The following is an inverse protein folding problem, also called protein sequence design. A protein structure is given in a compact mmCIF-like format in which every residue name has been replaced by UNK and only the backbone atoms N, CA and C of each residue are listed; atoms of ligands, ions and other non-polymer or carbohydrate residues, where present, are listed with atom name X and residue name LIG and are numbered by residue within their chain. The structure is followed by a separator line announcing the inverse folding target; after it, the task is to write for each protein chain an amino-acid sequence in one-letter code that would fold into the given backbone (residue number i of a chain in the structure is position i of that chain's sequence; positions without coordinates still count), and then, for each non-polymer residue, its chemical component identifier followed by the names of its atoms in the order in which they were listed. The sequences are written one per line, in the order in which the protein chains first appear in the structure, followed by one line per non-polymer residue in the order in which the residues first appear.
data_IF_777504249291
#
_entry.id   IF_777504249291
#
_cell.length_a   1.000
_cell.length_b   1.000
_cell.length_c   1.000
_cell.angle_alpha   90.00
_cell.angle_beta   90.00
_cell.angle_gamma   90.00
#
_symmetry.space_group_name_H-M   'P 1'
#
loop_
_entity.id
_entity.type
_entity.pdbx_description
1 polymer ?
#
# COMPACT_ATOMS: atom_id res chain seq x y z
N UNK A 1 -5.53 -6.77 6.52
CA UNK A 1 -4.86 -7.67 7.42
C UNK A 1 -5.47 -7.30 8.59
N UNK A 2 -6.14 -8.42 9.01
CA UNK A 2 -7.35 -8.18 10.73
C UNK A 2 -6.65 -8.93 11.81
N UNK A 3 -6.45 -7.56 13.03
CA UNK A 3 -6.08 -8.23 13.91
C UNK A 3 -7.76 -9.03 14.55
N UNK A 4 -6.50 -9.96 15.17
CA UNK A 4 -7.81 -11.14 15.87
C UNK A 4 -8.67 -10.64 16.55
N UNK A 5 -8.85 -9.78 17.63
CA UNK A 5 -9.43 -9.07 18.10
C UNK A 5 -10.94 -8.38 17.40
N UNK A 6 -10.45 -8.51 16.02
CA UNK A 6 -11.73 -7.47 14.92
C UNK A 6 -12.25 -8.28 13.95
N UNK A 7 -11.35 -9.95 13.80
CA UNK A 7 -12.19 -10.73 12.76
C UNK A 7 -13.25 -10.77 12.55
N UNK A 8 -13.98 -11.30 13.89
CA UNK A 8 -15.53 -11.71 13.61
C UNK A 8 -16.49 -10.68 12.83
N UNK A 9 -16.17 -9.41 13.29
CA UNK A 9 -16.76 -8.10 13.65
C UNK A 9 -16.85 -7.72 12.03
N UNK A 10 -14.85 -7.86 11.49
CA UNK A 10 -14.76 -7.49 9.86
C UNK A 10 -15.27 -8.31 9.28
N UNK A 11 -15.19 -9.71 9.53
CA UNK A 11 -15.80 -10.94 8.87
C UNK A 11 -17.81 -10.25 8.43
N UNK A 12 -18.00 -10.40 9.73
CA UNK A 12 -19.62 -10.31 9.58
C UNK A 12 -20.08 -8.87 8.97
N UNK A 13 -18.94 -7.48 8.40
CA UNK A 13 -19.33 -6.65 8.16
C UNK A 13 -19.02 -6.59 6.30
N UNK A 14 -18.15 -7.39 5.77
CA UNK A 14 -17.74 -7.75 4.86
C UNK A 14 -18.63 -8.34 3.99
N UNK A 15 -18.70 -9.26 4.85
CA UNK A 15 -19.78 -10.44 4.30
C UNK A 15 -21.62 -9.49 4.08
N UNK A 16 -22.09 -8.57 5.09
CA UNK A 16 -23.34 -7.95 4.45
C UNK A 16 -23.17 -6.83 3.36
N UNK A 17 -22.11 -6.44 2.97
CA UNK A 17 -21.69 -5.80 2.08
C UNK A 17 -21.28 -6.41 0.65
N UNK A 18 -21.49 -7.80 0.64
CA UNK A 18 -21.45 -8.43 -0.29
C UNK A 18 -20.38 -9.29 -0.48
N UNK A 19 -19.28 -9.59 0.28
CA UNK A 19 -17.94 -10.49 0.42
C UNK A 19 -18.66 -12.37 0.38
N UNK A 20 -17.92 -12.87 -0.48
CA UNK A 20 -18.11 -14.19 0.16
C UNK A 20 -16.49 -15.37 0.28
N UNK A 21 -16.56 -15.47 1.95
CA UNK A 21 -15.13 -15.97 2.31
C UNK A 21 -15.30 -17.25 1.81
N UNK A 22 -14.22 -17.40 1.20
CA UNK A 22 -14.16 -18.96 0.56
C UNK A 22 -12.88 -19.34 1.55
N UNK A 23 -13.65 -21.12 1.74
CA UNK A 23 -13.38 -22.07 2.44
C UNK A 23 -12.00 -22.44 1.96
N UNK A 24 -11.21 -23.13 2.22
CA UNK A 24 -9.90 -23.91 2.05
C UNK A 24 -9.78 -24.43 0.56
N UNK A 25 -11.15 -24.85 0.23
CA UNK A 25 -10.98 -25.73 -0.95
C UNK A 25 -10.77 -24.78 -2.36
N UNK A 26 -11.98 -23.82 -1.66
CA UNK A 26 -12.39 -22.98 -2.85
C UNK A 26 -11.12 -21.62 -2.64
N UNK A 27 -10.47 -21.21 -2.12
CA UNK A 27 -9.00 -20.64 -2.21
C UNK A 27 -8.19 -21.24 -2.72
N UNK A 28 -8.22 -23.24 -2.72
CA UNK A 28 -6.97 -23.64 -3.28
C UNK A 28 -7.84 -23.73 -5.01
N UNK A 29 -8.55 -24.07 -5.40
CA UNK A 29 -9.17 -23.67 -6.71
C UNK A 29 -9.17 -21.95 -7.60
N UNK A 30 -9.35 -21.08 -6.67
CA UNK A 30 -8.76 -19.69 -6.86
C UNK A 30 -7.33 -19.80 -7.08
N UNK A 31 -6.59 -20.01 -6.12
CA UNK A 31 -5.43 -19.72 -6.65
C UNK A 31 -4.53 -20.75 -7.40
N UNK A 32 -5.12 -21.30 -8.34
CA UNK A 32 -5.41 -22.36 -9.33
C UNK A 32 -5.88 -21.79 -10.73
N UNK A 33 -6.84 -21.16 -10.69
CA UNK A 33 -7.73 -20.07 -11.86
C UNK A 33 -6.88 -18.77 -12.01
N UNK A 34 -6.58 -18.36 -10.51
CA UNK A 34 -6.02 -16.87 -11.10
C UNK A 34 -4.42 -16.83 -11.27
N UNK A 35 -3.55 -17.79 -11.25
CA UNK A 35 -2.67 -17.77 -11.56
C UNK A 35 -1.84 -19.21 -12.23
N UNK A 36 -2.70 -19.56 -12.98
CA UNK A 36 -2.52 -20.89 -13.73
C UNK A 36 -0.65 -20.89 -13.70
N UNK A 37 0.43 -21.72 -13.63
CA UNK A 37 1.52 -21.95 -13.82
C UNK A 37 2.64 -20.70 -13.03
N UNK A 38 1.96 -20.10 -11.83
CA UNK A 38 2.46 -18.86 -10.94
C UNK A 38 2.66 -17.51 -11.55
N UNK A 39 1.74 -17.84 -13.12
CA UNK A 39 1.36 -16.29 -13.39
C UNK A 39 0.02 -15.48 -13.71
N UNK A 40 0.11 -14.02 -13.16
CA UNK A 40 -1.17 -14.06 -13.17
C UNK A 40 -2.26 -13.78 -14.86
N UNK A 41 -3.40 -14.92 -14.67
CA UNK A 41 -4.11 -14.77 -15.32
C UNK A 41 -4.61 -13.67 -16.07
N UNK A 42 -4.76 -13.44 -17.17
CA UNK A 42 -5.44 -12.32 -17.94
C UNK A 42 -6.62 -12.07 -18.21
N UNK A 43 -7.08 -13.36 -18.14
CA UNK A 43 -8.92 -13.57 -17.72
C UNK A 43 -9.57 -13.19 -16.44
N UNK A 44 -8.71 -12.61 -15.71
CA UNK A 44 -9.03 -12.46 -14.40
C UNK A 44 -8.99 -10.82 -14.28
N UNK A 45 -8.21 -10.36 -15.10
CA UNK A 45 -8.29 -8.91 -14.53
C UNK A 45 -9.65 -8.05 -15.12
N UNK A 46 -9.52 -7.23 -14.19
CA UNK A 46 -10.79 -6.27 -14.09
C UNK A 46 -12.73 -7.01 -13.99
N UNK A 47 -12.27 -8.29 -14.16
CA UNK A 47 -13.36 -8.96 -14.02
C UNK A 47 -14.44 -8.88 -12.26
N UNK A 48 -15.40 -9.12 -12.68
CA UNK A 48 -15.82 -9.14 -11.40
C UNK A 48 -16.05 -10.15 -10.50
N UNK A 49 -16.49 -10.20 -9.35
CA UNK A 49 -16.34 -11.63 -8.36
C UNK A 49 -16.82 -12.97 -8.47
N UNK A 50 -18.05 -12.66 -9.81
CA UNK A 50 -18.97 -13.65 -10.00
C UNK A 50 -18.15 -14.67 -11.25
N UNK A 51 -18.08 -13.62 -12.30
CA UNK A 51 -17.09 -13.97 -13.20
C UNK A 51 -15.86 -14.96 -12.82
N UNK A 52 -15.57 -14.40 -11.99
CA UNK A 52 -13.92 -14.97 -11.23
C UNK A 52 -14.22 -16.41 -10.98
N UNK A 53 -14.89 -16.04 -9.74
CA UNK A 53 -15.52 -17.37 -9.04
C UNK A 53 -16.12 -18.79 -10.28
N UNK A 54 -16.73 -18.42 -11.02
CA UNK A 54 -17.50 -19.35 -12.12
C UNK A 54 -16.29 -19.87 -12.96
N UNK A 55 -14.91 -19.17 -13.50
CA UNK A 55 -13.88 -19.84 -13.86
C UNK A 55 -13.01 -20.76 -12.78
N UNK A 56 -13.46 -20.60 -11.99
CA UNK A 56 -12.33 -21.13 -10.77
C UNK A 56 -13.49 -22.53 -10.62
N UNK A 57 -14.47 -22.54 -10.78
CA UNK A 57 -15.63 -23.92 -10.06
C UNK A 57 -16.09 -23.34 -8.82
N UNK A 58 -16.11 -21.93 -8.46
CA UNK A 58 -16.88 -21.67 -7.17
C UNK A 58 -17.82 -21.17 -6.90
N UNK A 59 -18.65 -21.85 -6.24
CA UNK A 59 -20.07 -21.48 -6.47
C UNK A 59 -20.63 -20.33 -4.95
N UNK A 60 -20.63 -18.93 -5.68
CA UNK A 60 -21.25 -18.18 -4.96
C UNK A 60 -22.42 -17.09 -5.38
N UNK A 61 -23.17 -16.39 -4.34
CA UNK A 61 -24.79 -16.14 -4.77
C UNK A 61 -24.52 -14.58 -5.39
N UNK A 62 -25.18 -14.79 -6.61
CA UNK A 62 -25.54 -13.63 -7.67
C UNK A 62 -25.34 -12.31 -6.70
N UNK A 63 -24.98 -11.33 -7.49
CA UNK A 63 -24.23 -9.67 -7.18
C UNK A 63 -22.81 -9.79 -6.25
N UNK A 64 -22.21 -11.41 -5.55
CA UNK A 64 -20.74 -11.26 -4.64
C UNK A 64 -19.92 -10.21 -5.28
N UNK A 65 -19.17 -9.20 -4.51
CA UNK A 65 -18.52 -8.02 -4.65
C UNK A 65 -17.10 -8.45 -4.71
N UNK A 66 -16.82 -8.90 -3.90
CA UNK A 66 -15.43 -9.42 -3.59
C UNK A 66 -15.24 -11.13 -3.08
N UNK A 67 -14.11 -11.85 -3.50
CA UNK A 67 -13.46 -13.01 -2.87
C UNK A 67 -12.79 -12.61 -2.13
N UNK A 68 -13.52 -13.40 -0.89
CA UNK A 68 -12.03 -13.32 0.38
C UNK A 68 -11.64 -14.53 0.75
N UNK A 69 -10.22 -14.58 0.65
CA UNK A 69 -9.75 -15.57 0.85
C UNK A 69 -8.60 -16.15 1.89
N UNK A 70 -8.24 -16.79 3.07
CA UNK A 70 -7.71 -16.76 4.15
C UNK A 70 -6.01 -17.19 3.17
N UNK A 71 -5.06 -16.23 3.85
CA UNK A 71 -3.72 -16.51 4.26
C UNK A 71 -2.87 -16.38 5.18
N UNK A 72 -2.62 -17.44 5.14
CA UNK A 72 -1.71 -17.86 6.44
C UNK A 72 -0.43 -17.12 6.89
N UNK A 73 0.46 -16.48 5.77
CA UNK A 73 1.56 -15.68 5.81
C UNK A 73 1.94 -14.92 4.56
N UNK A 74 2.47 -14.16 4.79
CA UNK A 74 3.00 -12.78 4.21
C UNK A 74 3.96 -13.91 3.36
N UNK A 75 4.40 -15.02 2.84
CA UNK A 75 4.72 -15.71 1.90
C UNK A 75 5.13 -15.32 0.61
N UNK A 76 5.56 -15.30 0.31
CA UNK A 76 6.08 -14.91 -1.26
C UNK A 76 5.11 -15.93 -2.25
N UNK A 77 5.08 -17.22 -1.55
CA UNK A 77 4.84 -18.66 -1.82
C UNK A 77 3.25 -18.52 -2.10
N UNK A 78 2.47 -17.41 -1.24
CA UNK A 78 1.21 -17.57 -1.61
C UNK A 78 0.73 -16.89 -2.63
N UNK A 79 0.24 -16.94 -3.96
CA UNK A 79 0.43 -16.25 -5.09
C UNK A 79 -0.83 -14.64 -4.33
N UNK A 80 -1.71 -15.43 -3.50
CA UNK A 80 -2.79 -14.06 -2.79
C UNK A 80 -1.73 -13.19 -2.08
N UNK A 81 -0.62 -13.32 -2.04
CA UNK A 81 -0.01 -11.80 -1.41
C UNK A 81 0.98 -10.72 -2.33
N UNK A 82 0.52 -11.27 -3.74
CA UNK A 82 0.59 -10.65 -4.80
C UNK A 82 -0.20 -9.77 -5.18
N UNK A 83 -0.08 -8.93 -6.43
CA UNK A 83 -1.48 -7.82 -6.84
C UNK A 83 -2.06 -8.68 -7.51
N UNK A 84 -3.38 -8.90 -7.64
CA UNK A 84 -4.66 -9.49 -8.13
C UNK A 84 -5.11 -8.75 -9.29
N UNK A 85 -5.01 -7.46 -9.34
CA UNK A 85 -6.23 -6.84 -10.29
C UNK A 85 -7.58 -6.48 -10.59
N UNK A 86 -8.07 -7.44 -9.63
CA UNK A 86 -9.58 -8.03 -9.48
C UNK A 86 -10.02 -8.02 -7.85
N UNK A 87 -11.60 -8.39 -7.67
CA UNK A 87 -12.00 -8.10 -6.62
C UNK A 87 -11.57 -9.30 -5.99
N UNK A 88 -10.49 -9.67 -5.66
CA UNK A 88 -10.15 -10.65 -4.63
C UNK A 88 -9.37 -9.93 -3.51
N UNK A 89 -9.55 -10.50 -2.14
CA UNK A 89 -9.05 -9.84 -1.40
C UNK A 89 -8.16 -11.32 -0.46
N UNK A 90 -6.63 -11.07 -0.21
CA UNK A 90 -6.17 -11.95 0.66
C UNK A 90 -6.15 -11.53 1.63
N UNK A 91 -6.67 -12.09 2.87
CA UNK A 91 -6.65 -12.19 4.27
C UNK A 91 -5.95 -13.15 5.07
N UNK A 92 -5.09 -11.62 6.17
CA UNK A 92 -4.78 -12.85 6.61
C UNK A 92 -5.38 -11.88 8.28
N UNK A 93 -5.04 -13.11 8.90
CA UNK A 93 -4.88 -12.88 10.74
C UNK A 93 -4.19 -12.38 11.15
N UNK A 94 -3.97 -11.31 11.91
CA UNK A 94 -2.34 -11.16 13.01
C UNK A 94 -2.69 -11.09 14.62
N UNK A 95 -2.13 -11.51 15.30
CA UNK A 95 -2.64 -11.08 16.57
C UNK A 95 -2.56 -9.89 17.25
N UNK A 96 -1.82 -8.80 16.63
CA UNK A 96 -1.39 -7.63 17.43
C UNK A 96 -1.39 -6.91 16.06
N UNK A 97 -1.61 -5.04 16.33
CA UNK A 97 -1.00 -4.59 15.63
C UNK A 97 0.67 -4.43 15.30
N UNK A 98 1.64 -4.92 16.06
CA UNK A 98 3.14 -5.04 15.80
C UNK A 98 3.02 -5.95 14.80
N UNK A 99 2.33 -7.14 14.93
CA UNK A 99 2.64 -7.92 13.78
C UNK A 99 1.78 -7.66 12.13
N UNK A 100 0.68 -6.63 12.64
CA UNK A 100 0.23 -6.23 11.15
C UNK A 100 1.47 -5.65 10.56
N UNK A 101 2.12 -4.77 11.52
CA UNK A 101 2.99 -4.17 10.98
C UNK A 101 4.20 -4.57 10.01
N UNK A 102 4.92 -5.96 10.67
CA UNK A 102 5.70 -6.75 10.43
C UNK A 102 5.83 -7.03 9.11
N UNK A 103 3.86 -7.96 8.94
CA UNK A 103 3.51 -8.35 7.50
C UNK A 103 3.54 -7.15 6.97
N UNK A 104 2.64 -6.06 7.11
CA UNK A 104 2.58 -5.16 5.89
C UNK A 104 4.39 -4.83 5.57
N UNK A 105 5.15 -4.61 6.59
CA UNK A 105 6.49 -4.28 5.58
C UNK A 105 7.07 -5.27 5.08
N UNK A 106 6.79 -6.23 5.57
CA UNK A 106 7.48 -8.03 4.98
C UNK A 106 6.74 -7.29 3.59
N UNK A 107 5.50 -7.35 3.18
CA UNK A 107 4.57 -7.59 2.03
C UNK A 107 4.81 -7.02 0.73
N UNK A 108 5.10 -5.33 1.55
CA UNK A 108 5.41 -4.19 0.84
C UNK A 108 6.75 -4.10 0.41
N UNK A 109 7.91 -4.74 1.21
CA UNK A 109 8.65 -5.25 0.42
C UNK A 109 9.48 -5.82 -0.11
N UNK A 110 8.52 -7.30 -0.41
CA UNK A 110 8.78 -7.98 -1.91
C UNK A 110 7.72 -7.42 -2.73
N UNK A 111 6.56 -7.09 -2.76
CA UNK A 111 5.80 -6.34 -3.75
C UNK A 111 5.19 -5.21 -3.57
N UNK A 112 5.26 -4.18 -4.30
CA UNK A 112 4.82 -2.58 -4.26
C UNK A 112 4.86 -1.94 -3.68
N UNK A 113 6.99 -2.20 -3.41
CA UNK A 113 7.22 -1.05 -2.50
C UNK A 113 7.33 0.29 -3.35
N UNK A 114 7.24 1.24 -2.28
CA UNK A 114 7.47 2.26 -2.92
C UNK A 114 5.92 2.81 -3.05
N UNK A 115 4.98 1.90 -3.50
CA UNK A 115 3.30 2.01 -3.62
C UNK A 115 2.29 3.26 -3.07
N UNK A 116 1.95 1.67 -1.93
CA UNK A 116 0.73 2.64 -1.53
C UNK A 116 0.45 1.71 -0.01
N UNK A 117 0.08 2.02 1.00
CA UNK A 117 -0.50 1.45 2.19
C UNK A 117 -2.01 1.66 2.81
N UNK A 118 -2.57 1.32 3.52
CA UNK A 118 -3.84 1.51 4.28
C UNK A 118 -3.73 1.08 5.79
N UNK A 119 -4.73 2.38 6.78
CA UNK A 119 -4.93 1.77 7.42
C UNK A 119 -6.20 1.91 8.24
N UNK A 120 -6.79 1.79 8.54
CA UNK A 120 -7.90 1.76 9.16
C UNK A 120 -8.16 2.03 11.09
N UNK A 121 -8.01 2.73 11.84
CA UNK A 121 -7.72 3.23 13.24
C UNK A 121 -7.92 4.27 13.48
N UNK A 122 -8.50 4.54 14.61
CA UNK A 122 -8.53 6.31 15.71
C UNK A 122 -7.36 6.44 16.29
N UNK A 123 -6.61 5.31 16.47
CA UNK A 123 -5.07 5.70 16.96
C UNK A 123 -3.97 6.20 16.52
N UNK A 124 -3.81 7.43 16.84
CA UNK A 124 -2.52 8.33 16.22
C UNK A 124 -1.41 8.11 16.68
N UNK A 125 -1.25 7.02 17.40
CA UNK A 125 0.39 6.64 17.91
C UNK A 125 0.23 5.71 17.02
N UNK A 126 -0.57 4.29 16.24
CA UNK A 126 -0.57 3.33 15.21
C UNK A 126 -0.37 4.08 13.94
N UNK A 127 -1.30 5.32 13.84
CA UNK A 127 -1.10 5.51 12.36
C UNK A 127 1.16 6.04 11.89
N UNK A 128 1.68 6.62 13.20
CA UNK A 128 2.83 7.45 12.96
C UNK A 128 3.89 6.05 12.88
N UNK A 129 3.10 5.13 13.88
CA UNK A 129 4.36 4.14 13.82
C UNK A 129 4.42 3.31 12.44
N UNK A 130 3.28 2.89 11.58
CA UNK A 130 3.05 2.13 10.62
C UNK A 130 3.88 3.42 9.21
N UNK A 131 3.84 4.77 9.31
CA UNK A 131 3.94 5.69 8.73
C UNK A 131 5.59 5.63 8.75
N UNK A 132 6.25 5.12 9.87
CA UNK A 132 7.51 5.37 10.14
C UNK A 132 8.53 4.30 9.46
N UNK A 133 7.87 3.17 9.66
CA UNK A 133 8.13 1.61 9.63
C UNK A 133 7.73 1.40 7.86
N UNK A 134 6.65 1.48 7.42
CA UNK A 134 6.31 1.01 6.08
C UNK A 134 6.94 1.70 5.09
N UNK A 135 7.44 1.65 4.05
CA UNK A 135 8.33 1.81 2.77
C UNK A 135 7.90 1.90 1.36
N UNK A 136 6.30 3.03 2.13
CA UNK A 136 5.41 3.66 1.16
C UNK A 136 4.94 4.78 0.40
N UNK A 137 5.03 5.42 -0.46
CA UNK A 137 4.69 6.65 -1.07
C UNK A 137 3.71 7.22 -0.09
N UNK A 138 2.13 6.42 0.06
CA UNK A 138 1.11 7.01 0.32
C UNK A 138 0.40 5.98 1.27
N UNK A 139 0.18 6.34 2.75
CA UNK A 139 -0.33 6.16 3.56
C UNK A 139 -1.74 6.40 3.79
N UNK A 140 -2.90 5.35 3.38
CA UNK A 140 -4.00 6.22 3.70
C UNK A 140 -4.70 5.94 4.83
N UNK A 141 -4.98 6.94 5.32
CA UNK A 141 -6.23 6.75 6.55
C UNK A 141 -7.58 6.98 6.47
N UNK A 142 -8.23 6.12 7.17
CA UNK A 142 -9.59 5.77 7.19
C UNK A 142 -10.33 5.92 5.95
N UNK A 143 -9.59 5.95 4.96
CA UNK A 143 -10.32 6.17 3.32
C UNK A 143 -9.78 4.52 2.39
N UNK A 144 -10.78 4.67 1.05
CA UNK A 144 -10.55 3.99 0.53
C UNK A 144 -8.59 3.96 -0.18
N UNK A 145 -7.96 3.10 -0.04
CA UNK A 145 -6.89 2.95 -0.80
C UNK A 145 -6.95 3.11 -2.19
N UNK A 146 -8.23 3.00 -2.88
CA UNK A 146 -7.77 2.44 -4.10
C UNK A 146 -7.91 3.85 -5.16
N UNK A 147 -8.87 4.33 -4.82
CA UNK A 147 -9.51 6.14 -5.27
C UNK A 147 -8.23 6.95 -4.74
N UNK A 148 -8.37 6.81 -3.34
CA UNK A 148 -7.65 7.87 -1.89
C UNK A 148 -6.54 7.91 -2.89
N UNK A 149 -5.17 6.86 -3.20
CA UNK A 149 -4.08 7.00 -3.60
C UNK A 149 -3.89 7.64 -4.78
N UNK A 150 -5.24 7.85 -5.81
CA UNK A 150 -5.49 8.99 -7.03
C UNK A 150 -5.61 10.07 -6.61
N UNK A 151 -5.70 10.48 -5.46
CA UNK A 151 -5.98 11.96 -5.14
C UNK A 151 -8.02 12.06 -5.20
N UNK A 152 -8.10 12.72 -3.86
CA UNK A 152 -9.53 12.98 -4.13
C UNK A 152 -9.63 14.50 -3.54
N UNK A 153 -10.76 14.75 -3.40
CA UNK A 153 -11.58 16.19 -2.41
C UNK A 153 -12.19 15.59 -1.53
N UNK A 154 -11.55 14.47 -0.86
CA UNK A 154 -11.70 13.57 0.78
C UNK A 154 -10.26 14.01 1.14
N UNK A 155 -8.95 13.95 0.51
CA UNK A 155 -7.54 13.61 0.90
C UNK A 155 -7.38 14.77 0.65
N UNK A 156 -7.15 15.92 -0.60
CA UNK A 156 -6.16 16.97 -0.96
C UNK A 156 -5.11 16.86 -1.69
N UNK A 157 -4.99 15.37 -2.32
CA UNK A 157 -3.78 14.99 -2.86
C UNK A 157 -3.97 15.04 -4.37
N UNK A 158 -3.19 15.52 -4.76
CA UNK A 158 -3.52 15.60 -6.47
C UNK A 158 -3.92 14.78 -7.24
N UNK A 159 -4.92 14.73 -8.05
CA UNK A 159 -5.39 13.75 -9.16
C UNK A 159 -4.43 13.33 -9.66
N UNK A 160 -4.15 12.14 -9.96
CA UNK A 160 -3.30 11.32 -10.90
C UNK A 160 -3.33 9.81 -11.17
N UNK A 161 -3.66 9.78 -12.75
CA UNK A 161 -3.51 7.99 -13.04
C UNK A 161 -2.09 7.68 -12.69
N UNK A 162 -1.29 8.31 -12.61
CA UNK A 162 0.22 7.92 -13.09
C UNK A 162 1.21 8.12 -11.47
N UNK A 163 0.99 7.25 -10.46
CA UNK A 163 1.25 6.99 -9.41
C UNK A 163 2.99 6.36 -9.23
N UNK A 164 3.53 7.29 -9.04
CA UNK A 164 5.14 7.31 -8.71
C UNK A 164 5.11 6.93 -7.46
N UNK A 165 6.27 5.80 -7.26
CA UNK A 165 6.64 4.89 -6.35
C UNK A 165 7.96 5.00 -5.62
N UNK A 166 8.11 6.59 -6.33
CA UNK A 166 9.96 7.08 -5.23
C UNK A 166 10.95 6.17 -5.46
N UNK A 167 12.11 6.29 -4.79
CA UNK A 167 13.17 5.97 -4.94
C UNK A 167 13.50 4.24 -4.57
N UNK A 168 11.94 3.94 -3.55
CA UNK A 168 11.69 2.89 -3.18
C UNK A 168 11.25 1.62 -4.10
N UNK A 169 10.79 2.22 -4.93
CA UNK A 169 10.15 1.64 -6.28
C UNK A 169 10.75 1.91 -7.64
N UNK A 170 12.35 2.65 -7.42
CA UNK A 170 13.33 2.45 -8.52
C UNK A 170 12.08 3.41 -9.54
N UNK A 171 11.50 4.54 -8.73
CA UNK A 171 10.92 5.86 -9.55
C UNK A 171 11.54 7.43 -9.04
N UNK A 172 11.89 8.35 -9.74
CA UNK A 172 12.56 9.58 -9.37
C UNK A 172 11.57 10.16 -8.40
N UNK A 173 10.39 10.36 -8.56
CA UNK A 173 9.65 11.28 -7.47
C UNK A 173 8.89 10.37 -6.75
N UNK A 174 8.26 10.85 -5.72
CA UNK A 174 7.41 10.40 -4.17
C UNK A 174 5.96 10.80 -4.87
N UNK A 175 5.65 12.15 -5.40
CA UNK A 175 4.33 12.05 -5.23
C UNK A 175 3.34 11.60 -6.24
N UNK A 176 1.99 12.32 -6.66
CA UNK A 176 1.18 12.04 -7.30
C UNK A 176 1.80 12.75 -8.47
N UNK A 177 1.77 12.50 -9.82
CA UNK A 177 2.50 12.80 -10.74
C UNK A 177 1.39 14.12 -11.48
N UNK A 178 1.96 15.15 -11.18
CA UNK A 178 1.20 16.63 -12.10
C UNK A 178 2.01 17.38 -13.02
N UNK A 179 1.53 18.42 -13.79
CA UNK A 179 1.71 19.28 -14.74
C UNK A 179 3.34 19.54 -13.83
N UNK A 180 3.53 19.74 -12.46
CA UNK A 180 4.99 20.31 -12.12
C UNK A 180 6.07 19.58 -12.48
N UNK A 181 5.65 18.06 -12.65
CA UNK A 181 6.90 16.84 -13.17
C UNK A 181 7.16 17.37 -14.56
N UNK A 182 6.66 18.09 -15.42
CA UNK A 182 6.84 17.81 -16.29
C UNK A 182 7.25 19.71 -16.99
N UNK A 183 7.83 20.59 -16.05
CA UNK A 183 8.06 21.92 -16.09
C UNK A 183 9.61 21.98 -15.84
N UNK A 184 10.31 22.86 -16.33
CA UNK A 184 11.54 22.72 -16.77
C UNK A 184 11.57 24.48 -15.64
N UNK A 185 12.86 24.57 -14.58
CA UNK A 185 12.45 26.08 -14.75
C UNK A 185 14.29 26.11 -14.39
N UNK A 186 14.66 27.71 -14.88
CA UNK A 186 15.59 28.16 -15.27
C UNK A 186 15.36 29.17 -14.13
N UNK A 187 16.93 29.12 -13.25
CA UNK A 187 17.32 29.58 -12.09
C UNK A 187 17.96 30.57 -12.57
N UNK A 188 17.72 32.29 -12.25
CA UNK A 188 18.51 33.25 -12.33
C UNK A 188 19.20 33.31 -11.09
N UNK A 189 20.31 33.02 -10.34
CA UNK A 189 20.60 33.76 -9.69
C UNK A 189 21.76 34.88 -9.80
N UNK A 190 22.10 35.91 -8.87
CA UNK A 190 22.98 37.29 -8.81
C UNK A 190 23.62 36.72 -7.32
N UNK A 191 24.74 37.26 -7.44
CA UNK A 191 25.71 37.72 -6.00
C UNK A 191 25.36 38.39 -5.36
N UNK A 192 24.80 37.35 -4.09
CA UNK A 192 24.10 38.51 -2.93
C UNK A 192 26.15 39.31 -2.35
N UNK A 193 25.63 40.27 -1.31
CA UNK A 193 26.84 40.63 -0.57
C UNK A 193 26.79 40.00 0.69
N UNK A 194 27.88 38.99 0.67
CA UNK A 194 27.79 38.11 1.87
C UNK A 194 28.71 38.42 2.68
N UNK A 195 27.98 38.78 4.14
CA UNK A 195 28.83 39.35 5.21
C UNK A 195 29.82 38.47 5.56
N UNK A 196 31.09 39.19 5.86
CA UNK A 196 32.25 38.31 5.92
C UNK A 196 32.54 37.59 7.13
N UNK A 197 32.58 36.31 7.05
CA UNK A 197 32.24 35.35 8.14
C UNK A 197 33.20 35.27 8.72
N UNK A 198 33.46 35.89 9.90
CA UNK A 198 34.60 35.52 10.96
C UNK A 198 34.77 34.35 11.28
N UNK A 199 35.62 33.76 10.59
CA UNK A 199 35.58 31.93 10.87
C UNK A 199 36.51 32.20 12.18
N UNK A 200 36.82 33.35 12.76
CA UNK A 200 37.57 32.93 14.30
C UNK A 200 36.41 32.83 15.42
N UNK A 201 35.21 33.35 15.41
CA UNK A 201 34.15 33.67 15.88
C UNK A 201 33.27 32.08 15.96
N UNK A 202 33.20 31.79 14.23
CA UNK A 202 32.56 30.58 14.18
C UNK A 202 33.56 29.09 14.35
N UNK A 203 34.44 29.08 15.05
CA UNK A 203 35.47 27.86 14.90
C UNK A 203 36.06 28.22 16.78
N UNK A 204 35.79 29.14 17.14
CA UNK A 204 36.46 29.35 18.68
C UNK A 204 35.93 28.01 20.06
N UNK A 205 34.80 28.01 19.09
CA UNK A 205 34.24 26.97 20.32
C UNK A 205 34.98 25.31 20.12
N UNK A 206 35.55 25.22 18.93
CA UNK A 206 35.63 23.98 18.32
C UNK A 206 37.78 23.79 18.40
N UNK A 207 37.97 25.10 18.40
CA UNK A 207 39.56 25.20 18.61
C UNK A 207 40.03 25.59 19.60
N UNK A 208 39.92 24.64 20.83
CA UNK A 208 40.25 24.81 21.98
C UNK A 208 41.56 25.81 21.71
N UNK A 209 41.58 27.17 22.81
CA UNK A 209 42.66 27.97 23.33
C UNK A 209 44.09 26.97 23.39
N UNK A 210 44.78 26.47 22.21
CA UNK A 210 46.21 26.36 21.89
C UNK A 210 47.06 27.49 21.35
N UNK A 211 47.11 28.36 21.97
CA UNK A 211 48.40 29.47 21.59
C UNK A 211 49.66 28.59 22.01
#
# INVERSE_FOLDING_TARGET
MAVESLRDSLRRELQRRGAHFCTAEEGRRLRAAVWPGGVLARSVVGRSATEIAEQAGVDVKPGTRLLVCSVLAASEQDPLCREKLSPILGMAHVRDFEDAVKMVCRLTGQFGRGHSCGIHTNRPEQICHLARAVKTSRLMVNQSTGAGNSGSFSNGMPFTTTLSCGTWGGSLVGENVNWRNFLNYTWVSRPIDRPKTDWSQLVAPYVGARA
#
